data_IF_641366998510
#
_entry.id   IF_641366998510
#
_cell.length_a   1.000
_cell.length_b   1.000
_cell.length_c   1.000
_cell.angle_alpha   90.00
_cell.angle_beta   90.00
_cell.angle_gamma   90.00
#
_symmetry.space_group_name_H-M   'P 1'
#
loop_
_entity.id
_entity.type
_entity.pdbx_description
1 polymer ?
#
# COMPACT_ATOMS: atom_id res chain seq x y z
N UNK A 1 34.50 -42.27 -81.27
CA UNK A 1 34.96 -42.59 -80.00
C UNK A 1 34.69 -40.79 -79.20
N UNK A 2 35.48 -39.89 -80.02
CA UNK A 2 34.96 -38.60 -79.84
C UNK A 2 33.65 -38.10 -79.01
N UNK A 3 32.59 -38.97 -79.56
CA UNK A 3 31.01 -38.69 -79.45
C UNK A 3 30.62 -38.85 -78.47
N UNK A 4 31.31 -39.76 -77.30
CA UNK A 4 31.25 -40.65 -76.38
C UNK A 4 31.65 -40.04 -75.06
N UNK A 5 32.62 -39.14 -75.30
CA UNK A 5 34.06 -37.99 -74.71
C UNK A 5 32.94 -37.25 -74.36
N UNK A 6 32.77 -36.70 -75.32
CA UNK A 6 31.66 -35.77 -75.02
C UNK A 6 30.26 -35.26 -74.10
N UNK A 7 29.81 -36.95 -74.66
CA UNK A 7 28.50 -36.77 -73.23
C UNK A 7 28.80 -37.61 -72.02
N UNK A 8 30.39 -38.07 -71.97
CA UNK A 8 30.64 -38.51 -70.80
C UNK A 8 30.98 -37.38 -69.98
N UNK A 9 31.69 -35.99 -70.50
CA UNK A 9 32.20 -34.70 -70.13
C UNK A 9 30.79 -33.99 -69.73
N UNK A 10 30.01 -34.62 -70.66
CA UNK A 10 28.30 -33.08 -70.49
C UNK A 10 27.81 -33.78 -69.13
N UNK A 11 27.49 -35.46 -68.68
CA UNK A 11 26.97 -36.35 -67.60
C UNK A 11 28.05 -35.82 -66.40
N UNK A 12 28.99 -35.82 -66.67
CA UNK A 12 29.74 -35.23 -65.20
C UNK A 12 29.90 -33.83 -64.74
N UNK A 13 29.74 -32.76 -65.89
CA UNK A 13 29.55 -31.65 -65.83
C UNK A 13 27.96 -31.45 -64.46
N UNK A 14 26.69 -32.00 -65.27
CA UNK A 14 25.92 -32.27 -64.69
C UNK A 14 25.42 -32.98 -63.22
N UNK A 15 26.65 -33.67 -62.96
CA UNK A 15 26.60 -34.31 -61.48
C UNK A 15 27.21 -33.25 -60.59
N UNK A 16 27.89 -32.41 -60.87
CA UNK A 16 28.73 -31.15 -60.16
C UNK A 16 27.51 -30.50 -59.55
N UNK A 17 27.12 -30.19 -58.96
CA UNK A 17 25.85 -29.37 -58.57
C UNK A 17 25.10 -29.70 -57.38
N UNK A 18 24.89 -30.80 -56.72
CA UNK A 18 24.57 -31.30 -55.42
C UNK A 18 25.55 -31.31 -54.02
N UNK A 19 26.80 -30.38 -53.92
CA UNK A 19 27.65 -30.48 -53.00
C UNK A 19 27.55 -29.00 -52.35
N UNK A 20 26.33 -28.51 -52.19
CA UNK A 20 25.86 -27.23 -50.86
C UNK A 20 26.65 -28.17 -49.69
N UNK A 21 28.11 -28.05 -49.33
CA UNK A 21 28.64 -28.29 -47.82
C UNK A 21 28.38 -27.05 -47.23
N UNK A 22 27.04 -27.09 -46.45
CA UNK A 22 26.81 -25.89 -45.50
C UNK A 22 27.81 -25.27 -44.76
N UNK A 23 28.88 -24.90 -44.68
CA UNK A 23 29.22 -23.56 -43.68
C UNK A 23 29.35 -24.38 -42.53
N UNK A 24 29.59 -25.29 -41.68
CA UNK A 24 29.26 -25.69 -39.77
C UNK A 24 29.37 -24.27 -39.29
N UNK A 25 30.10 -23.11 -39.68
CA UNK A 25 30.70 -21.59 -38.56
C UNK A 25 29.02 -20.82 -38.99
N UNK A 26 27.71 -21.53 -40.09
CA UNK A 26 26.74 -20.28 -40.57
C UNK A 26 26.31 -20.69 -39.42
N UNK A 27 25.62 -21.28 -38.78
CA UNK A 27 24.32 -21.33 -37.65
C UNK A 27 24.89 -20.86 -36.48
N UNK A 28 26.27 -21.24 -35.78
CA UNK A 28 27.32 -20.53 -35.02
C UNK A 28 27.39 -19.29 -35.13
N UNK A 29 27.22 -18.34 -35.99
CA UNK A 29 27.25 -17.00 -36.33
C UNK A 29 26.53 -16.39 -36.36
N UNK A 30 25.20 -16.87 -36.57
CA UNK A 30 23.53 -16.45 -36.34
C UNK A 30 23.14 -16.43 -35.27
N UNK A 31 23.81 -17.41 -34.27
CA UNK A 31 23.92 -17.53 -32.76
C UNK A 31 24.66 -16.46 -32.01
N UNK A 32 25.79 -16.17 -32.36
CA UNK A 32 26.53 -15.04 -31.84
C UNK A 32 25.72 -13.70 -32.22
N UNK A 33 25.44 -13.45 -33.72
CA UNK A 33 24.31 -12.36 -33.45
C UNK A 33 23.02 -11.96 -32.74
N UNK A 34 22.88 -13.45 -32.43
CA UNK A 34 21.36 -12.96 -31.79
C UNK A 34 21.64 -12.93 -30.43
N UNK A 35 22.82 -13.75 -29.96
CA UNK A 35 23.33 -13.71 -28.09
C UNK A 35 23.83 -11.82 -28.03
N UNK A 36 24.52 -11.34 -29.18
CA UNK A 36 25.46 -9.66 -28.90
C UNK A 36 23.88 -8.82 -28.97
N UNK A 37 22.53 -8.89 -30.05
CA UNK A 37 21.56 -8.28 -30.11
C UNK A 37 20.72 -8.41 -28.51
N UNK A 38 20.75 -9.82 -27.65
CA UNK A 38 19.64 -10.00 -27.08
C UNK A 38 20.50 -9.38 -25.46
N UNK A 39 22.08 -9.26 -25.61
CA UNK A 39 22.91 -8.39 -24.57
C UNK A 39 23.10 -6.93 -24.77
N UNK A 40 22.86 -6.77 -26.03
CA UNK A 40 22.42 -4.80 -26.20
C UNK A 40 20.96 -4.64 -25.61
N UNK A 41 19.87 -5.65 -25.76
CA UNK A 41 18.94 -5.27 -25.28
C UNK A 41 18.46 -5.59 -23.93
N UNK A 42 19.44 -6.20 -23.72
CA UNK A 42 18.93 -5.92 -21.66
C UNK A 42 20.39 -5.27 -21.30
N UNK A 43 21.17 -4.75 -21.97
CA UNK A 43 22.01 -3.79 -21.39
C UNK A 43 21.17 -2.19 -21.23
N UNK A 44 19.94 -2.20 -22.69
CA UNK A 44 19.23 -1.18 -22.52
C UNK A 44 17.87 -0.95 -22.04
N UNK A 45 17.43 -2.30 -21.84
CA UNK A 45 16.29 -2.50 -20.75
C UNK A 45 17.00 -1.91 -19.07
N UNK A 46 18.54 -2.41 -18.95
CA UNK A 46 18.77 -2.11 -17.51
C UNK A 46 18.62 -0.68 -17.37
N UNK A 47 19.54 0.15 -18.01
CA UNK A 47 19.41 1.44 -18.64
C UNK A 47 18.23 1.97 -18.02
N UNK A 48 16.84 1.57 -18.84
CA UNK A 48 15.94 2.43 -18.93
C UNK A 48 15.02 1.85 -16.94
N UNK A 49 15.70 0.59 -16.70
CA UNK A 49 15.37 0.57 -15.44
C UNK A 49 15.71 1.54 -14.33
N UNK A 50 17.29 1.65 -14.53
CA UNK A 50 17.69 3.14 -13.39
C UNK A 50 17.30 3.93 -13.39
N UNK A 51 16.75 4.64 -15.07
CA UNK A 51 15.93 6.29 -14.77
C UNK A 51 14.67 5.90 -14.27
N UNK A 52 13.76 4.75 -14.51
CA UNK A 52 12.94 4.36 -13.54
C UNK A 52 12.78 4.44 -12.39
N UNK A 53 14.45 3.98 -11.66
CA UNK A 53 14.21 3.94 -10.30
C UNK A 53 14.76 5.62 -9.81
N UNK A 54 15.16 6.12 -10.47
CA UNK A 54 15.66 7.56 -10.29
C UNK A 54 14.47 8.27 -10.14
N UNK A 55 13.36 8.20 -11.32
CA UNK A 55 12.16 9.10 -11.52
C UNK A 55 11.05 8.75 -10.03
N UNK A 56 11.32 7.30 -9.82
CA UNK A 56 10.18 6.85 -9.05
C UNK A 56 10.93 7.26 -7.18
N UNK A 57 12.26 7.44 -6.74
CA UNK A 57 13.44 8.30 -5.74
C UNK A 57 12.67 9.62 -5.74
N UNK A 58 12.59 10.34 -7.09
CA UNK A 58 12.12 11.92 -7.18
C UNK A 58 10.61 11.57 -6.30
N UNK A 59 9.87 10.94 -6.98
CA UNK A 59 8.58 11.15 -6.54
C UNK A 59 8.13 10.22 -5.58
N UNK A 60 9.19 9.28 -4.69
CA UNK A 60 9.08 9.17 -3.53
C UNK A 60 9.41 10.56 -2.43
N UNK A 61 10.31 11.04 -3.35
CA UNK A 61 10.86 12.48 -2.28
C UNK A 61 9.86 13.82 -2.23
N UNK A 62 9.07 13.56 -3.35
CA UNK A 62 7.63 14.22 -3.25
C UNK A 62 6.59 14.11 -2.46
N UNK A 63 6.30 13.38 -2.99
CA UNK A 63 5.46 12.64 -1.64
C UNK A 63 5.21 12.78 -0.30
N UNK A 64 7.01 12.41 0.09
CA UNK A 64 7.10 12.58 1.23
C UNK A 64 7.25 14.28 1.88
N UNK A 65 7.47 15.27 1.16
CA UNK A 65 7.27 16.64 1.04
C UNK A 65 5.92 16.83 1.89
N UNK A 66 5.02 16.53 0.37
CA UNK A 66 3.45 16.81 0.83
C UNK A 66 3.12 16.29 1.93
N UNK A 67 3.73 15.21 2.34
CA UNK A 67 2.83 14.12 3.64
C UNK A 67 3.31 15.24 4.81
N UNK A 68 4.51 15.72 4.78
CA UNK A 68 5.11 16.61 5.56
C UNK A 68 4.39 18.06 5.82
N UNK A 69 4.04 18.20 4.72
CA UNK A 69 3.46 19.48 4.41
C UNK A 69 1.87 19.51 5.37
N UNK A 70 1.37 18.25 5.00
CA UNK A 70 -0.45 17.98 5.35
C UNK A 70 0.09 17.71 7.03
N UNK A 71 0.99 16.85 7.24
CA UNK A 71 1.43 17.30 9.14
C UNK A 71 1.49 18.29 9.42
N UNK A 72 2.36 18.91 9.05
CA UNK A 72 2.29 20.42 9.76
C UNK A 72 0.85 20.96 9.91
N UNK A 73 -0.22 21.32 8.60
CA UNK A 73 -1.60 21.69 8.82
C UNK A 73 -2.12 21.08 9.63
N UNK A 74 -2.45 19.73 9.81
CA UNK A 74 -3.15 19.01 10.55
C UNK A 74 -2.81 19.79 12.69
N UNK A 75 -1.27 20.01 12.15
CA UNK A 75 -0.69 20.14 13.52
C UNK A 75 -1.52 21.73 14.16
N UNK A 76 -1.55 22.58 12.99
CA UNK A 76 -1.80 24.04 13.13
C UNK A 76 -3.16 23.75 13.22
N UNK A 77 -4.34 23.04 12.87
CA UNK A 77 -5.15 22.58 12.71
C UNK A 77 -5.76 22.52 14.07
N UNK A 78 -5.16 20.96 14.61
CA UNK A 78 -5.31 20.65 16.08
C UNK A 78 -5.06 22.06 17.32
N UNK A 79 -4.05 22.68 16.92
CA UNK A 79 -3.56 24.18 17.98
C UNK A 79 -5.21 25.00 17.55
N UNK A 80 -5.92 25.09 16.83
CA UNK A 80 -6.71 26.21 16.33
C UNK A 80 -8.02 25.66 16.85
N UNK A 81 -8.51 24.12 16.74
CA UNK A 81 -9.42 23.37 17.27
C UNK A 81 -9.57 22.67 17.98
N UNK A 82 -8.29 22.78 19.28
CA UNK A 82 -8.40 21.67 20.10
C UNK A 82 -8.67 23.32 21.04
N UNK A 83 -9.70 23.01 21.83
CA UNK A 83 -10.37 23.63 22.70
C UNK A 83 -9.45 24.92 23.65
N UNK A 84 -9.38 26.30 23.11
CA UNK A 84 -8.62 27.46 23.66
C UNK A 84 -8.81 27.03 25.59
N UNK A 85 -7.56 27.68 25.93
CA UNK A 85 -7.54 27.03 27.31
C UNK A 85 -8.70 28.33 28.45
N UNK A 86 -8.89 29.22 27.63
CA UNK A 86 -10.15 30.12 27.89
C UNK A 86 -11.17 29.72 27.31
N UNK A 87 -11.44 28.75 26.41
CA UNK A 87 -13.14 27.54 26.79
C UNK A 87 -13.27 26.85 27.22
N UNK A 88 -12.15 26.09 27.33
CA UNK A 88 -12.26 25.33 29.31
C UNK A 88 -12.17 25.66 30.00
N UNK A 89 -11.56 27.17 30.79
CA UNK A 89 -11.98 27.83 31.49
C UNK A 89 -12.94 28.54 31.60
N UNK A 90 -13.76 28.92 30.80
CA UNK A 90 -15.22 29.72 30.92
C UNK A 90 -16.08 28.54 31.08
N UNK A 91 -16.03 27.12 30.71
CA UNK A 91 -16.65 25.75 31.31
C UNK A 91 -16.68 25.65 32.71
N UNK A 92 -15.33 25.25 33.30
CA UNK A 92 -15.33 25.40 34.24
C UNK A 92 -15.99 26.44 35.36
N UNK A 93 -15.49 27.71 35.07
CA UNK A 93 -16.52 28.54 35.50
C UNK A 93 -17.87 28.49 35.64
N UNK A 94 -18.21 28.33 34.46
CA UNK A 94 -20.15 28.22 34.23
C UNK A 94 -20.65 26.65 34.95
N UNK A 95 -19.63 26.25 34.97
CA UNK A 95 -20.33 24.41 35.39
C UNK A 95 -20.24 24.61 37.17
N UNK A 96 -19.32 26.08 37.55
CA UNK A 96 -19.35 26.23 39.15
C UNK A 96 -20.59 26.86 39.52
N UNK A 97 -20.63 27.92 38.47
CA UNK A 97 -21.77 29.00 38.79
C UNK A 97 -23.35 28.27 38.80
N UNK A 98 -23.50 27.22 37.63
CA UNK A 98 -24.38 26.40 37.44
C UNK A 98 -24.49 25.58 39.36
N UNK A 99 -23.61 25.22 39.61
CA UNK A 99 -23.70 24.01 40.60
C UNK A 99 -24.11 25.09 41.96
N UNK A 100 -23.65 26.29 42.03
CA UNK A 100 -23.93 27.41 43.13
C UNK A 100 -24.61 27.63 43.03
N UNK A 101 -25.92 27.89 41.79
CA UNK A 101 -27.14 28.56 41.14
C UNK A 101 -27.89 27.02 42.28
N UNK A 102 -27.38 25.84 41.72
CA UNK A 102 -28.54 24.73 42.25
C UNK A 102 -28.26 24.35 44.01
N UNK A 103 -27.22 24.71 44.63
CA UNK A 103 -27.51 25.42 45.85
C UNK A 103 -28.42 26.12 46.45
N UNK A 104 -28.75 26.96 45.62
CA UNK A 104 -29.89 28.30 46.17
C UNK A 104 -31.16 27.85 45.89
N UNK A 105 -31.56 26.68 45.49
CA UNK A 105 -32.58 26.66 44.92
C UNK A 105 -33.36 25.71 46.11
N UNK A 106 -34.77 26.62 47.41
CA UNK A 106 -34.56 25.93 48.00
C UNK A 106 -35.86 24.77 47.31
N UNK A 107 -35.68 23.70 47.96
CA UNK A 107 -36.79 21.99 47.24
C UNK A 107 -38.35 22.73 47.23
N UNK A 108 -39.28 23.30 46.37
CA UNK A 108 -40.43 23.33 46.75
C UNK A 108 -40.91 22.10 45.69
N UNK A 109 -41.78 21.24 46.38
CA UNK A 109 -41.95 19.96 45.71
C UNK A 109 -43.17 20.39 44.75
N UNK A 110 -43.21 19.48 43.89
CA UNK A 110 -44.65 18.68 43.21
C UNK A 110 -44.64 17.32 42.47
N UNK A 111 -45.07 16.59 43.58
CA UNK A 111 -45.36 15.38 42.81
C UNK A 111 -46.28 15.29 41.68
N UNK A 112 -46.32 14.91 40.32
CA UNK A 112 -46.97 14.15 39.78
C UNK A 112 -46.57 13.49 38.16
N UNK A 113 -46.91 12.21 38.00
CA UNK A 113 -47.39 11.95 36.79
C UNK A 113 -46.33 11.64 35.36
N UNK A 114 -45.48 10.52 35.34
CA UNK A 114 -45.38 9.36 34.03
C UNK A 114 -45.21 10.05 33.00
N UNK A 115 -44.03 10.10 32.07
CA UNK A 115 -44.13 9.75 30.31
C UNK A 115 -42.95 9.83 29.69
N UNK A 116 -42.35 8.78 29.05
CA UNK A 116 -41.03 8.42 29.10
C UNK A 116 -39.96 9.61 27.93
N UNK A 117 -39.34 9.61 27.50
CA UNK A 117 -38.06 9.60 26.29
C UNK A 117 -38.35 10.41 25.07
N UNK A 118 -37.12 10.90 24.90
CA UNK A 118 -35.81 10.96 24.58
C UNK A 118 -35.01 12.29 24.82
N UNK A 119 -33.43 11.97 25.41
CA UNK A 119 -32.09 12.39 24.42
C UNK A 119 -31.76 13.79 24.40
N UNK A 120 -30.42 14.18 24.33
CA UNK A 120 -29.52 13.09 24.45
C UNK A 120 -28.22 13.63 25.48
N UNK A 121 -27.95 12.18 25.84
CA UNK A 121 -26.40 11.87 26.51
C UNK A 121 -25.45 11.42 25.43
N UNK A 122 -23.99 11.96 25.58
CA UNK A 122 -23.15 11.70 24.76
C UNK A 122 -23.10 10.07 24.41
N UNK A 123 -23.96 9.41 23.58
CA UNK A 123 -23.80 8.43 23.37
C UNK A 123 -21.95 8.00 22.68
N UNK A 124 -21.33 7.16 23.97
CA UNK A 124 -20.07 6.32 23.72
C UNK A 124 -21.22 5.19 22.61
N UNK A 125 -21.06 5.08 21.61
CA UNK A 125 -21.98 4.03 21.01
C UNK A 125 -20.94 2.77 21.59
N UNK A 126 -22.01 1.97 21.57
CA UNK A 126 -20.81 0.68 21.61
C UNK A 126 -20.19 0.93 20.56
N UNK A 127 -18.88 0.45 20.90
CA UNK A 127 -17.42 -0.25 20.24
C UNK A 127 -17.94 -1.26 19.71
N UNK A 128 -18.47 -1.76 18.36
CA UNK A 128 -18.80 -3.32 17.59
C UNK A 128 -17.73 -3.94 17.62
N UNK A 129 -17.82 -5.18 18.48
CA UNK A 129 -16.72 -5.88 18.71
C UNK A 129 -15.24 -5.98 17.32
N UNK A 130 -15.95 -5.68 16.12
CA UNK A 130 -15.24 -5.26 14.98
C UNK A 130 -13.90 -3.94 15.43
N UNK A 131 -14.10 -2.90 16.04
CA UNK A 131 -13.95 -2.01 16.18
C UNK A 131 -12.62 -2.20 17.77
N UNK A 132 -13.38 -2.61 18.36
CA UNK A 132 -12.56 -3.52 19.70
C UNK A 132 -11.41 -3.88 19.01
N UNK A 133 -11.73 -5.36 18.58
CA UNK A 133 -10.19 -6.15 17.80
C UNK A 133 -9.58 -4.99 17.16
N UNK A 134 -9.93 -4.40 16.61
CA UNK A 134 -9.30 -3.66 15.11
C UNK A 134 -8.26 -2.48 15.78
N UNK A 135 -8.71 -1.96 17.33
CA UNK A 135 -7.84 -1.27 17.87
C UNK A 135 -6.78 -1.60 18.52
N UNK A 136 -7.20 -3.27 19.04
CA UNK A 136 -6.17 -3.87 20.31
C UNK A 136 -5.04 -4.25 18.87
N UNK A 137 -5.37 -4.92 17.83
CA UNK A 137 -4.32 -5.45 16.44
C UNK A 137 -3.82 -3.93 16.53
N UNK A 138 -4.17 -2.81 16.11
CA UNK A 138 -3.89 -1.13 16.13
C UNK A 138 -2.36 -0.78 16.93
N UNK A 139 -3.05 -1.11 17.94
CA UNK A 139 -2.12 -0.79 19.47
C UNK A 139 -0.82 -1.40 19.53
N UNK A 140 -0.72 -3.03 18.88
CA UNK A 140 0.44 -3.99 18.59
C UNK A 140 0.95 -3.27 17.40
N UNK A 141 0.56 -3.04 16.21
CA UNK A 141 1.09 -1.96 15.39
C UNK A 141 2.00 -0.87 15.92
N UNK A 142 0.96 0.20 16.56
CA UNK A 142 1.86 1.27 17.14
C UNK A 142 2.77 1.18 18.08
N UNK A 143 3.16 -0.23 19.04
CA UNK A 143 4.37 -0.56 19.62
C UNK A 143 4.85 -1.09 18.65
N UNK A 144 5.39 -1.28 16.94
CA UNK A 144 5.98 -1.82 16.32
C UNK A 144 6.39 -3.78 16.90
N UNK A 145 5.55 -3.96 17.28
CA UNK A 145 5.25 -5.83 17.15
C UNK A 145 5.01 -6.04 16.39
N UNK A 146 5.16 -5.73 14.69
CA UNK A 146 4.79 -6.05 13.05
C UNK A 146 4.51 -7.63 13.25
N UNK A 147 5.05 -8.20 13.83
CA UNK A 147 4.90 -9.96 13.97
C UNK A 147 3.63 -10.16 14.39
N UNK A 148 3.31 -9.52 15.71
CA UNK A 148 1.99 -9.75 16.42
C UNK A 148 1.01 -8.93 15.72
N UNK A 149 1.03 -8.06 15.42
CA UNK A 149 -0.02 -7.23 14.57
C UNK A 149 -0.39 -7.78 13.46
N UNK A 150 0.17 -8.19 12.92
CA UNK A 150 0.20 -9.31 11.13
C UNK A 150 -0.50 -10.34 11.54
N UNK A 151 -0.53 -10.92 12.48
CA UNK A 151 -1.39 -11.87 13.53
C UNK A 151 -2.74 -11.35 13.89
N UNK A 152 -2.82 -10.58 14.31
CA UNK A 152 -3.95 -10.33 15.01
C UNK A 152 -4.89 -9.57 14.52
N UNK A 153 -4.73 -8.69 13.17
CA UNK A 153 -5.18 -8.67 11.78
C UNK A 153 -5.37 -9.15 10.82
N UNK A 154 -4.71 -10.58 10.51
CA UNK A 154 -4.69 -12.02 10.06
C UNK A 154 -6.13 -12.44 10.83
N UNK A 155 -6.03 -12.83 11.33
CA UNK A 155 -7.35 -13.05 12.60
C UNK A 155 -8.78 -12.62 12.29
N UNK A 156 -8.39 -10.97 12.46
CA UNK A 156 -9.47 -9.70 12.40
C UNK A 156 -9.78 -10.29 10.63
N UNK A 157 -9.52 -10.39 10.01
CA UNK A 157 -10.20 -10.63 8.70
C UNK A 157 -10.66 -12.09 8.63
N UNK A 158 -10.52 -12.75 9.39
CA UNK A 158 -10.98 -14.45 9.01
C UNK A 158 -12.00 -14.10 10.31
N UNK A 159 -12.43 -13.33 11.08
CA UNK A 159 -13.88 -12.90 11.49
C UNK A 159 -14.40 -12.52 11.26
N UNK A 160 -13.99 -11.07 10.76
CA UNK A 160 -15.01 -10.16 9.87
C UNK A 160 -14.99 -10.41 8.38
N UNK A 161 -14.96 -11.09 7.79
CA UNK A 161 -15.35 -11.13 6.43
C UNK A 161 -15.76 -10.01 5.54
N UNK A 162 -16.72 -9.46 5.91
CA UNK A 162 -16.93 -8.63 5.08
C UNK A 162 -17.11 -6.90 6.08
N UNK A 163 -16.43 -7.01 7.38
CA UNK A 163 -16.50 -5.93 7.58
C UNK A 163 -15.52 -4.45 6.76
N UNK A 164 -16.30 -3.23 6.89
CA UNK A 164 -15.84 -2.39 6.21
C UNK A 164 -14.23 -1.67 6.87
N UNK A 165 -13.71 -2.27 8.37
CA UNK A 165 -12.30 -2.12 8.43
C UNK A 165 -11.52 -2.97 7.99
N UNK A 166 -12.12 -3.57 6.68
CA UNK A 166 -10.80 -5.31 5.67
C UNK A 166 -10.13 -4.58 5.11
N UNK A 167 -10.33 -3.17 4.59
CA UNK A 167 -9.11 -2.58 3.56
C UNK A 167 -8.12 -2.14 4.73
N UNK A 168 -8.65 -1.70 5.49
CA UNK A 168 -8.08 -0.55 6.52
C UNK A 168 -6.77 -1.56 7.36
N UNK A 169 -7.60 -3.22 7.48
CA UNK A 169 -6.82 -4.32 8.00
C UNK A 169 -5.37 -4.57 7.00
N UNK A 170 -5.58 -4.59 5.76
CA UNK A 170 -5.12 -4.96 4.92
C UNK A 170 -3.41 -4.16 4.55
N UNK A 171 -3.82 -2.91 4.50
CA UNK A 171 -3.33 -1.94 4.41
C UNK A 171 -1.73 -2.20 5.73
N UNK A 172 -2.90 -2.23 7.08
CA UNK A 172 -1.19 -2.30 8.31
C UNK A 172 -0.50 -3.47 8.13
N UNK A 173 -1.34 -4.81 7.40
CA UNK A 173 -1.00 -5.87 7.52
C UNK A 173 0.43 -6.51 6.22
N UNK A 174 -0.14 -5.07 5.14
CA UNK A 174 1.01 -4.72 4.03
C UNK A 174 2.06 -3.83 4.62
N UNK A 175 1.97 -2.74 5.26
CA UNK A 175 2.93 -1.91 6.30
C UNK A 175 3.60 -2.62 7.60
N UNK A 176 3.11 -3.57 7.78
CA UNK A 176 3.68 -4.67 8.85
C UNK A 176 4.90 -5.19 8.32
N UNK A 177 4.38 -5.84 7.02
CA UNK A 177 5.27 -6.71 6.56
C UNK A 177 6.54 -5.50 5.77
N UNK A 178 6.14 -4.64 5.29
CA UNK A 178 7.23 -3.70 4.74
C UNK A 178 8.29 -3.48 5.96
N UNK A 179 7.36 -3.01 6.98
CA UNK A 179 8.43 -3.05 8.38
C UNK A 179 9.58 -3.73 8.76
N UNK A 180 9.21 -4.90 8.59
CA UNK A 180 10.16 -6.85 8.74
C UNK A 180 10.47 -6.43 7.48
N UNK A 181 10.41 -6.00 6.87
CA UNK A 181 11.83 -6.20 5.48
C UNK A 181 11.69 -7.72 4.62
N UNK A 182 10.38 -8.48 4.80
CA UNK A 182 9.55 -9.09 4.30
C UNK A 182 9.06 -9.06 3.60
N UNK A 183 9.79 -8.89 1.96
CA UNK A 183 8.65 -8.91 0.52
C UNK A 183 8.82 -10.41 -0.01
N UNK A 184 7.82 -10.73 0.53
CA UNK A 184 7.50 -12.24 -0.34
C UNK A 184 6.09 -11.87 -1.19
#
# INVERSE_FOLDING_TARGET
>A
MKKVLIVLVVFLSFSCGAFAQENPYSSQLEQISKNTQDIKMLQSNQASLYLKIEDLLVKYGELKGRIDDLARKIGSIQTSSGASPEIKEKLDKLEAEVNALKQQLPSQSLSSTQASVPQASTQASPLSPEEADFKKAKVLYDAKEYNQAIKAFSAFQKTYKNSKLNDQVLFYIADSYYNLKIYD
#
